data_IF_703123120317
#
_entry.id   IF_703123120317
#
_cell.length_a   1.000
_cell.length_b   1.000
_cell.length_c   1.000
_cell.angle_alpha   90.00
_cell.angle_beta   90.00
_cell.angle_gamma   90.00
#
_symmetry.space_group_name_H-M   'P 1'
#
loop_
_entity.id
_entity.type
_entity.pdbx_description
1 polymer ?
#
# COMPACT_ATOMS: atom_id res chain seq x y z
N UNK A 1 -28.48 -23.91 22.34
CA UNK A 1 -28.05 -23.89 20.95
C UNK A 1 -28.26 -22.46 20.67
N UNK A 2 -27.82 -21.52 21.05
CA UNK A 2 -28.26 -20.01 19.99
C UNK A 2 -27.69 -19.18 20.53
N UNK A 3 -26.91 -18.95 21.68
CA UNK A 3 -25.83 -17.85 22.30
C UNK A 3 -24.51 -18.28 21.26
N UNK A 4 -24.14 -19.42 20.52
CA UNK A 4 -23.08 -19.78 19.81
C UNK A 4 -22.96 -18.53 18.36
N UNK A 5 -24.08 -17.85 17.81
CA UNK A 5 -24.25 -17.72 16.26
C UNK A 5 -23.80 -15.98 16.35
N UNK A 6 -24.83 -15.98 17.15
CA UNK A 6 -24.31 -13.80 17.51
C UNK A 6 -22.49 -13.76 17.59
N UNK A 7 -21.77 -14.76 18.21
CA UNK A 7 -20.67 -14.28 18.74
C UNK A 7 -19.50 -14.31 17.40
N UNK A 8 -19.54 -15.21 16.73
CA UNK A 8 -19.31 -15.79 14.88
C UNK A 8 -19.22 -14.45 14.24
N UNK A 9 -20.52 -13.90 14.15
CA UNK A 9 -20.74 -12.25 13.17
C UNK A 9 -20.02 -11.20 13.78
N UNK A 10 -19.81 -11.47 15.35
CA UNK A 10 -18.66 -10.27 15.67
C UNK A 10 -17.32 -10.61 15.09
N UNK A 11 -16.94 -11.59 15.41
CA UNK A 11 -15.22 -11.85 15.02
C UNK A 11 -15.28 -12.20 13.91
N UNK A 12 -16.28 -12.25 12.86
CA UNK A 12 -15.83 -12.14 11.52
C UNK A 12 -15.72 -10.51 10.56
N UNK A 13 -16.82 -9.86 11.33
CA UNK A 13 -16.58 -8.52 11.22
C UNK A 13 -15.01 -7.83 11.78
N UNK A 14 -14.82 -8.51 13.15
CA UNK A 14 -12.96 -8.10 13.39
C UNK A 14 -11.52 -8.73 12.30
N UNK A 15 -12.39 -9.79 11.90
CA UNK A 15 -11.54 -10.33 10.39
C UNK A 15 -11.24 -9.44 9.21
N UNK A 16 -11.96 -8.29 8.97
CA UNK A 16 -11.26 -7.08 8.57
C UNK A 16 -10.08 -6.83 8.33
N UNK A 17 -8.91 -7.65 7.58
CA UNK A 17 -7.53 -6.93 8.04
C UNK A 17 -7.74 -5.67 7.30
N UNK A 18 -7.56 -4.77 8.43
CA UNK A 18 -6.93 -3.51 8.39
C UNK A 18 -5.63 -3.25 7.53
N UNK A 19 -5.30 -3.52 6.38
CA UNK A 19 -3.99 -3.34 5.65
C UNK A 19 -3.48 -1.78 6.06
N UNK A 20 -2.65 -1.53 6.92
CA UNK A 20 -2.71 0.01 8.07
C UNK A 20 -1.90 0.67 6.27
N UNK A 21 -2.15 1.72 5.60
CA UNK A 21 -1.72 2.19 4.94
C UNK A 21 -0.86 2.82 5.54
N UNK A 22 0.83 3.47 4.84
CA UNK A 22 1.76 3.98 5.15
C UNK A 22 1.67 5.64 4.93
N UNK A 23 0.81 5.52 3.93
CA UNK A 23 0.61 7.16 3.53
C UNK A 23 -1.59 6.98 3.84
N UNK A 24 -1.43 8.22 3.84
CA UNK A 24 -3.46 8.44 3.92
C UNK A 24 -3.67 9.68 3.55
N UNK A 25 -2.57 10.77 2.65
CA UNK A 25 -2.99 12.03 2.35
C UNK A 25 -2.13 12.39 0.93
N UNK A 26 -2.72 12.66 0.25
CA UNK A 26 -1.56 13.61 -1.13
C UNK A 26 -1.86 15.31 -0.68
N UNK A 27 -0.49 15.47 -1.51
CA UNK A 27 -0.39 17.02 -1.55
C UNK A 27 -0.76 17.89 -2.77
N UNK A 28 -0.81 16.90 -3.91
CA UNK A 28 -1.32 17.09 -5.48
C UNK A 28 -0.57 17.77 -5.84
N UNK A 29 1.13 17.92 -5.68
CA UNK A 29 2.17 18.64 -6.17
C UNK A 29 3.39 18.73 -5.60
N UNK A 30 4.37 18.29 -5.89
CA UNK A 30 5.22 17.93 -5.72
C UNK A 30 6.76 18.19 -6.62
N UNK A 31 7.94 18.59 -6.86
CA UNK A 31 8.93 18.39 -7.84
C UNK A 31 10.07 17.57 -7.80
N UNK A 32 10.92 17.47 -8.70
CA UNK A 32 11.53 16.51 -9.28
C UNK A 32 13.12 17.21 -9.73
N UNK A 33 13.99 16.74 -8.71
CA UNK A 33 15.40 17.85 -9.42
C UNK A 33 15.85 16.90 -10.67
N UNK A 34 15.79 17.41 -11.49
CA UNK A 34 15.99 16.67 -12.58
C UNK A 34 17.62 16.93 -13.26
N UNK A 35 18.48 16.15 -13.41
CA UNK A 35 19.75 16.53 -14.15
C UNK A 35 19.55 16.33 -15.48
N UNK A 36 19.66 17.47 -16.19
CA UNK A 36 19.20 17.49 -17.88
C UNK A 36 20.70 16.71 -18.48
N UNK A 37 20.56 15.69 -18.50
CA UNK A 37 21.25 14.70 -19.33
C UNK A 37 22.11 15.02 -21.07
N UNK A 38 22.85 14.25 -21.59
CA UNK A 38 23.59 15.27 -22.73
C UNK A 38 22.73 14.79 -24.17
N UNK A 39 21.97 15.31 -24.95
CA UNK A 39 20.76 14.87 -26.04
C UNK A 39 19.64 14.95 -25.50
N UNK A 40 19.00 15.08 -23.98
CA UNK A 40 17.89 15.54 -23.90
C UNK A 40 17.69 16.64 -23.79
N UNK A 41 16.12 17.20 -24.05
CA UNK A 41 15.43 18.50 -24.32
C UNK A 41 14.22 18.42 -23.47
N UNK A 42 13.51 20.21 -23.34
CA UNK A 42 12.35 20.31 -22.67
C UNK A 42 11.48 19.46 -23.01
N UNK A 43 11.26 19.15 -24.99
CA UNK A 43 10.36 18.62 -25.43
C UNK A 43 9.78 17.18 -24.67
N UNK A 44 11.08 16.35 -24.36
CA UNK A 44 11.58 14.90 -24.11
C UNK A 44 10.82 14.79 -23.05
N UNK A 45 11.50 16.14 -22.10
CA UNK A 45 11.55 15.92 -20.62
C UNK A 45 10.42 16.01 -19.82
N UNK A 46 9.49 17.24 -21.25
CA UNK A 46 7.84 16.76 -20.90
C UNK A 46 6.86 15.70 -21.43
N UNK A 47 7.52 15.00 -22.20
CA UNK A 47 6.51 14.08 -22.38
C UNK A 47 7.18 12.80 -21.47
N UNK A 48 8.37 13.13 -20.90
CA UNK A 48 8.67 12.06 -19.65
C UNK A 48 7.83 12.02 -18.41
N UNK A 49 7.48 13.14 -18.29
CA UNK A 49 7.01 13.70 -16.84
C UNK A 49 5.95 14.15 -16.82
N UNK A 50 5.33 14.18 -17.48
CA UNK A 50 3.68 14.42 -17.92
C UNK A 50 3.03 15.99 -17.66
N UNK A 51 4.17 16.79 -17.56
CA UNK A 51 3.69 18.42 -17.57
C UNK A 51 4.70 19.08 -18.74
N UNK A 52 3.40 20.54 -18.75
CA UNK A 52 3.93 21.09 -20.27
C UNK A 52 5.25 22.52 -20.11
N UNK A 53 5.54 22.11 -20.71
CA UNK A 53 7.16 22.86 -21.21
C UNK A 53 7.23 24.39 -20.59
N UNK A 54 5.76 25.59 -20.63
CA UNK A 54 5.99 26.77 -19.57
C UNK A 54 5.72 26.45 -18.36
N UNK A 55 5.16 25.32 -17.73
CA UNK A 55 5.20 25.15 -16.16
C UNK A 55 6.38 24.55 -16.09
N UNK A 56 6.87 24.10 -16.97
CA UNK A 56 8.60 23.89 -16.24
C UNK A 56 9.55 25.07 -16.17
N UNK A 57 9.46 25.65 -17.71
CA UNK A 57 10.39 26.97 -17.12
C UNK A 57 9.53 27.82 -16.21
N UNK A 58 8.42 28.03 -15.83
CA UNK A 58 7.59 29.06 -14.53
C UNK A 58 8.33 27.97 -13.15
N UNK A 59 8.96 27.15 -12.92
CA UNK A 59 9.54 26.63 -11.75
C UNK A 59 10.97 26.08 -11.70
N UNK A 60 11.54 27.19 -13.16
CA UNK A 60 12.66 27.23 -13.33
C UNK A 60 13.57 28.72 -13.86
N UNK A 61 12.82 29.83 -13.36
CA UNK A 61 13.01 31.18 -13.83
C UNK A 61 14.59 31.25 -13.43
N UNK A 62 14.96 32.22 -14.08
CA UNK A 62 16.73 32.30 -13.81
C UNK A 62 17.66 31.33 -14.46
N UNK A 63 16.90 29.91 -14.18
CA UNK A 63 18.29 28.77 -14.95
C UNK A 63 17.33 28.24 -16.08
N UNK A 64 16.45 28.37 -16.70
CA UNK A 64 15.73 27.67 -18.02
C UNK A 64 15.30 29.39 -18.31
N UNK A 65 15.59 29.61 -19.46
CA UNK A 65 15.60 31.12 -20.03
C UNK A 65 14.80 31.18 -21.29
N UNK A 66 14.09 30.21 -21.64
CA UNK A 66 12.82 30.14 -22.71
C UNK A 66 12.72 28.70 -22.48
N UNK A 67 11.42 28.33 -23.74
CA UNK A 67 11.01 26.96 -23.81
C UNK A 67 11.73 26.32 -24.37
N UNK A 68 12.50 26.77 -25.13
CA UNK A 68 13.27 26.15 -26.32
C UNK A 68 14.49 25.39 -26.02
N UNK A 69 15.26 25.99 -25.15
CA UNK A 69 16.62 25.50 -24.92
C UNK A 69 16.54 25.52 -23.04
N UNK A 70 17.55 24.33 -22.93
CA UNK A 70 18.33 24.03 -21.68
C UNK A 70 19.69 23.42 -22.07
N UNK A 71 20.49 23.54 -21.02
CA UNK A 71 21.90 23.57 -21.11
C UNK A 71 22.13 21.86 -20.77
N UNK A 72 22.50 20.99 -21.30
CA UNK A 72 23.48 19.94 -20.12
C UNK A 72 23.63 20.16 -18.76
N UNK A 73 24.10 19.39 -18.04
CA UNK A 73 24.47 19.49 -16.58
C UNK A 73 23.60 20.47 -15.78
N UNK A 74 22.42 21.13 -16.08
CA UNK A 74 21.42 21.86 -15.56
C UNK A 74 20.76 20.98 -14.88
N UNK A 75 20.72 21.60 -13.31
CA UNK A 75 19.76 20.89 -12.55
C UNK A 75 18.61 21.70 -12.38
N UNK A 76 17.30 21.42 -12.37
CA UNK A 76 15.55 21.64 -13.03
C UNK A 76 14.93 20.86 -12.16
N UNK A 77 14.31 21.80 -11.86
CA UNK A 77 12.80 21.44 -10.86
C UNK A 77 11.64 21.33 -11.66
N UNK A 78 11.22 20.23 -11.65
CA UNK A 78 10.01 19.31 -12.36
C UNK A 78 9.06 19.38 -11.33
N UNK A 79 7.55 20.03 -12.20
CA UNK A 79 6.26 19.45 -10.97
C UNK A 79 6.11 18.08 -11.68
N UNK A 80 5.42 17.91 -10.26
CA UNK A 80 4.10 16.35 -10.91
C UNK A 80 3.25 16.49 -9.73
N UNK A 81 2.25 15.29 -10.00
CA UNK A 81 1.41 14.99 -9.10
C UNK A 81 1.80 14.28 -7.86
N UNK A 82 2.26 14.38 -6.87
CA UNK A 82 2.29 13.60 -5.25
C UNK A 82 1.29 13.42 -5.16
N UNK A 83 0.55 12.08 -4.95
CA UNK A 83 -0.16 11.03 -4.06
C UNK A 83 0.19 10.12 -3.36
N UNK A 84 -0.76 9.19 -2.51
CA UNK A 84 -0.26 8.18 -2.10
C UNK A 84 -0.88 6.85 -2.84
N UNK A 85 0.32 6.41 -3.19
CA UNK A 85 -0.31 5.02 -4.10
C UNK A 85 -0.62 4.61 -3.71
N UNK A 86 -1.36 3.54 -3.95
CA UNK A 86 -1.88 2.28 -3.32
C UNK A 86 -2.08 1.70 -1.95
N UNK A 87 -1.54 3.33 -0.71
CA UNK A 87 -1.45 3.45 0.07
C UNK A 87 -0.24 3.34 1.50
N UNK A 88 0.87 2.49 -0.08
CA UNK A 88 2.03 2.62 0.15
C UNK A 88 3.06 3.65 0.61
N UNK A 89 3.07 3.82 -0.15
CA UNK A 89 4.26 5.49 -0.05
C UNK A 89 3.49 6.43 -0.88
N UNK A 90 4.19 7.58 -0.51
CA UNK A 90 3.99 9.09 -1.54
C UNK A 90 5.24 9.15 -2.87
N UNK A 91 4.27 8.79 -4.05
CA UNK A 91 4.96 8.93 -5.16
C UNK A 91 4.15 9.52 -6.56
N UNK A 92 4.20 9.39 -7.67
CA UNK A 92 3.66 9.06 -8.45
C UNK A 92 4.19 8.08 -9.54
N UNK A 93 2.93 7.61 -10.71
CA UNK A 93 3.54 6.23 -11.36
C UNK A 93 3.52 7.19 -12.83
N UNK A 94 4.10 7.26 -13.65
CA UNK A 94 4.61 7.28 -15.02
C UNK A 94 4.43 6.57 -15.73
N UNK A 95 4.08 6.86 -17.04
CA UNK A 95 4.35 5.61 -18.21
C UNK A 95 5.19 5.91 -18.71
N UNK A 96 6.34 4.96 -19.18
CA UNK A 96 7.22 5.28 -20.20
C UNK A 96 7.10 4.04 -21.33
N UNK A 97 6.99 4.91 -22.46
CA UNK A 97 7.05 4.10 -24.00
C UNK A 97 8.46 3.29 -24.27
N UNK A 98 8.35 2.20 -23.99
CA UNK A 98 9.90 1.31 -24.57
C UNK A 98 10.70 1.52 -25.65
N UNK A 99 11.75 1.74 -25.83
CA UNK A 99 12.66 2.08 -27.44
C UNK A 99 13.36 0.84 -27.56
N UNK A 100 13.63 0.47 -28.37
CA UNK A 100 14.88 -0.54 -29.30
C UNK A 100 16.33 -0.20 -28.16
N UNK A 101 16.75 -1.50 -27.22
CA UNK A 101 18.08 -1.28 -26.39
C UNK A 101 17.94 -0.48 -25.27
N UNK A 102 16.33 -0.26 -24.56
CA UNK A 102 16.63 0.43 -23.01
C UNK A 102 16.77 -0.76 -22.13
N UNK A 103 17.00 -0.55 -21.24
CA UNK A 103 17.90 -1.14 -19.82
C UNK A 103 16.55 -0.59 -18.57
N UNK A 104 16.30 -1.14 -17.28
CA UNK A 104 15.61 -0.75 -16.49
C UNK A 104 16.77 0.28 -15.97
N UNK A 105 18.55 0.05 -16.29
CA UNK A 105 19.39 1.04 -15.59
C UNK A 105 19.18 2.58 -16.79
N UNK A 106 19.38 2.29 -17.78
CA UNK A 106 19.53 3.35 -18.63
C UNK A 106 18.08 4.30 -18.18
N UNK A 107 16.85 3.65 -18.22
CA UNK A 107 15.97 4.45 -17.81
C UNK A 107 15.86 4.88 -16.54
N UNK A 108 16.52 4.56 -15.67
CA UNK A 108 16.46 4.93 -14.19
C UNK A 108 17.51 6.22 -14.28
N UNK A 109 18.28 5.60 -14.39
CA UNK A 109 19.49 6.26 -14.29
C UNK A 109 19.97 7.78 -15.31
N UNK A 110 19.90 6.93 -16.43
CA UNK A 110 20.11 8.46 -17.45
C UNK A 110 18.13 8.95 -17.50
N UNK A 111 17.43 8.03 -18.18
CA UNK A 111 16.23 9.18 -18.82
C UNK A 111 15.43 9.55 -17.73
N UNK A 112 15.33 8.99 -16.63
CA UNK A 112 14.67 9.68 -15.54
C UNK A 112 15.88 10.32 -14.23
N UNK A 113 17.06 10.23 -14.75
CA UNK A 113 18.25 11.16 -14.06
C UNK A 113 18.06 10.80 -12.70
N UNK A 114 18.01 9.58 -12.44
CA UNK A 114 17.96 8.74 -11.23
C UNK A 114 16.65 9.36 -9.76
N UNK A 115 15.80 9.88 -10.30
CA UNK A 115 14.46 9.82 -9.54
C UNK A 115 13.99 8.73 -9.40
N UNK A 116 14.22 7.49 -9.98
CA UNK A 116 13.66 6.10 -10.07
C UNK A 116 15.30 5.09 -9.44
N UNK A 117 14.75 4.34 -9.04
CA UNK A 117 15.75 3.00 -9.42
C UNK A 117 15.26 2.06 -10.18
N UNK A 118 16.68 1.46 -10.46
CA UNK A 118 16.39 0.01 -11.04
C UNK A 118 15.58 -1.00 -10.50
N UNK A 119 15.85 -1.02 -9.01
CA UNK A 119 14.88 -2.52 -7.87
C UNK A 119 13.75 -1.59 -8.27
N UNK A 120 13.00 -0.40 -8.01
CA UNK A 120 11.64 -0.03 -7.89
C UNK A 120 11.19 -0.19 -9.56
N UNK A 121 11.61 0.01 -10.50
CA UNK A 121 11.72 -0.63 -11.95
C UNK A 121 11.03 -1.90 -11.87
N UNK A 122 12.07 -2.49 -11.66
CA UNK A 122 12.00 -4.32 -11.25
C UNK A 122 10.91 -4.45 -10.51
N UNK A 123 10.40 -3.95 -9.59
CA UNK A 123 9.38 -4.33 -8.59
C UNK A 123 8.15 -3.95 -9.23
N UNK A 124 8.00 -3.35 -9.93
CA UNK A 124 6.82 -2.20 -10.94
C UNK A 124 6.42 -2.54 -12.18
N UNK A 125 7.31 -3.93 -13.06
CA UNK A 125 7.03 -4.31 -14.32
C UNK A 125 7.13 -5.47 -14.33
N UNK A 126 6.55 -5.95 -15.09
CA UNK A 126 6.79 -7.59 -14.81
C UNK A 126 7.87 -8.02 -16.15
N UNK A 127 8.40 -7.50 -16.62
CA UNK A 127 9.28 -7.49 -17.74
C UNK A 127 10.61 -8.17 -17.11
N UNK A 128 11.77 -8.98 -17.37
CA UNK A 128 12.91 -9.33 -17.42
C UNK A 128 13.84 -8.33 -17.67
N UNK A 129 14.78 -8.39 -16.39
CA UNK A 129 15.45 -6.78 -16.93
C UNK A 129 16.76 -7.19 -18.31
N UNK A 130 16.76 -8.65 -18.08
CA UNK A 130 17.75 -8.67 -19.83
C UNK A 130 16.87 -8.80 -21.33
N UNK A 131 15.36 -8.53 -21.14
CA UNK A 131 14.25 -9.03 -22.32
C UNK A 131 12.74 -7.71 -22.14
N UNK A 132 13.22 -7.21 -22.05
CA UNK A 132 11.94 -5.30 -22.24
C UNK A 132 11.94 -5.48 -23.98
N UNK A 133 10.28 -5.65 -23.80
CA UNK A 133 9.91 -5.50 -25.05
C UNK A 133 9.82 -4.09 -26.06
N UNK A 134 10.74 -3.86 -27.26
CA UNK A 134 10.92 -2.61 -28.06
C UNK A 134 9.17 -2.13 -28.33
N UNK A 135 8.36 -2.62 -27.42
CA UNK A 135 6.68 -2.08 -27.38
C UNK A 135 5.97 -2.02 -25.98
N UNK A 136 7.08 -2.18 -24.88
CA UNK A 136 5.85 -2.15 -23.85
C UNK A 136 5.55 -1.08 -23.08
N UNK A 137 5.42 -0.70 -22.11
CA UNK A 137 5.16 0.45 -21.34
C UNK A 137 5.72 0.54 -20.00
N UNK A 138 6.64 0.95 -19.37
CA UNK A 138 7.10 1.17 -17.82
C UNK A 138 5.92 1.40 -16.54
N UNK A 139 5.68 1.29 -15.90
CA UNK A 139 5.43 1.80 -14.72
C UNK A 139 6.73 2.65 -14.01
N UNK A 140 6.87 3.46 -14.15
CA UNK A 140 8.00 4.15 -13.76
C UNK A 140 7.56 4.94 -12.22
N UNK A 141 7.87 4.64 -11.43
CA UNK A 141 8.02 5.31 -9.93
C UNK A 141 8.61 6.50 -9.62
N UNK A 142 8.02 7.52 -9.53
CA UNK A 142 9.03 8.39 -8.59
C UNK A 142 8.12 9.22 -7.30
N UNK A 143 9.15 9.13 -6.22
CA UNK A 143 8.70 9.37 -4.86
C UNK A 143 8.93 10.95 -4.89
N UNK A 144 7.97 10.90 -3.72
CA UNK A 144 7.52 12.49 -3.10
C UNK A 144 7.51 12.82 -1.86
N UNK A 145 7.28 13.28 -1.27
CA UNK A 145 6.59 14.35 0.53
C UNK A 145 5.92 15.05 0.16
N UNK A 146 5.43 14.76 1.33
CA UNK A 146 4.40 15.61 1.30
C UNK A 146 4.52 17.37 2.89
N UNK A 147 5.71 16.59 3.03
CA UNK A 147 5.54 17.28 4.21
C UNK A 147 5.31 16.64 5.46
N UNK A 148 6.34 17.32 6.81
CA UNK A 148 6.14 17.08 8.21
C UNK A 148 5.34 17.48 9.15
N UNK A 149 4.29 17.92 9.88
CA UNK A 149 4.26 19.30 10.44
C UNK A 149 4.43 19.13 11.89
N UNK A 150 5.39 17.83 12.50
CA UNK A 150 6.30 17.89 13.30
C UNK A 150 7.76 18.13 13.21
N UNK A 151 8.00 18.72 12.24
CA UNK A 151 9.58 19.29 11.63
C UNK A 151 9.07 20.81 11.29
N UNK A 152 8.05 20.76 10.78
CA UNK A 152 7.32 22.36 10.52
C UNK A 152 6.42 22.47 9.67
N UNK A 153 5.25 23.97 9.98
CA UNK A 153 3.94 23.91 9.29
C UNK A 153 4.94 25.10 8.17
N UNK A 154 5.69 25.34 7.94
CA UNK A 154 6.17 26.51 6.73
C UNK A 154 6.05 25.54 5.53
N UNK A 155 6.40 24.57 5.31
CA UNK A 155 6.88 23.81 3.92
C UNK A 155 5.95 22.66 3.70
N UNK A 156 4.70 22.73 3.08
CA UNK A 156 4.31 21.12 2.49
C UNK A 156 4.24 21.49 0.76
N UNK A 157 5.23 21.72 0.24
CA UNK A 157 5.68 21.72 -1.51
C UNK A 157 7.53 21.05 -1.27
N UNK A 158 7.45 19.54 -2.01
CA UNK A 158 8.82 19.10 -1.55
C UNK A 158 9.34 19.28 -2.98
N UNK A 159 10.89 19.07 -2.86
CA UNK A 159 11.77 18.72 -4.23
C UNK A 159 12.12 17.11 -3.64
N UNK A 160 11.95 16.36 -4.33
CA UNK A 160 12.87 15.16 -4.31
C UNK A 160 13.70 14.74 -5.12
N UNK A 161 15.03 15.23 -4.54
CA UNK A 161 16.54 15.75 -4.75
C UNK A 161 17.27 14.34 -4.96
N UNK A 162 18.06 13.69 -6.33
CA UNK A 162 18.72 12.81 -6.28
C UNK A 162 20.17 12.91 -5.60
N UNK A 163 20.85 12.62 -4.76
CA UNK A 163 22.01 12.66 -4.22
C UNK A 163 23.18 12.17 -5.17
N UNK A 164 23.97 12.74 -5.81
CA UNK A 164 24.70 12.35 -6.20
C UNK A 164 26.63 12.40 -6.00
N UNK A 165 27.50 12.08 -6.34
CA UNK A 165 28.42 11.79 -5.70
C UNK A 165 29.30 13.23 -5.72
N UNK A 166 29.73 13.68 -4.57
CA UNK A 166 29.99 15.07 -4.19
C UNK A 166 28.99 15.96 -3.31
N UNK A 167 28.16 15.44 -2.93
CA UNK A 167 26.68 16.32 -2.52
C UNK A 167 26.90 16.07 -0.96
N UNK A 168 26.58 16.77 0.09
CA UNK A 168 26.52 16.97 1.32
C UNK A 168 25.76 17.70 1.84
N UNK A 169 25.08 17.36 3.05
CA UNK A 169 24.37 17.87 3.65
C UNK A 169 24.48 20.03 3.40
N UNK A 170 25.63 20.01 3.83
CA UNK A 170 26.22 21.51 3.86
C UNK A 170 25.98 21.97 2.59
N UNK A 171 26.48 21.34 0.90
CA UNK A 171 26.50 22.28 -0.35
C UNK A 171 24.87 22.47 -0.50
N UNK A 172 23.72 21.38 -0.62
CA UNK A 172 22.44 21.11 -0.47
C UNK A 172 22.13 22.36 -0.01
N UNK A 173 22.25 22.47 1.21
CA UNK A 173 21.23 23.43 2.37
C UNK A 173 21.74 25.08 1.66
N UNK A 174 23.12 25.40 1.18
CA UNK A 174 24.03 26.43 0.76
C UNK A 174 23.18 26.39 -0.89
N UNK A 175 22.73 25.67 -1.47
CA UNK A 175 22.45 25.98 -2.75
C UNK A 175 21.17 26.04 -2.95
N UNK A 176 20.31 25.61 -1.74
CA UNK A 176 18.83 25.72 -1.69
C UNK A 176 18.61 26.41 -0.78
N UNK A 177 19.35 26.67 -0.10
CA UNK A 177 19.15 28.52 0.73
C UNK A 177 18.04 27.68 2.27
N UNK A 178 18.61 26.87 2.34
CA UNK A 178 18.04 25.92 3.78
C UNK A 178 19.03 25.66 4.97
N UNK A 179 18.16 26.00 6.18
CA UNK A 179 19.09 25.51 7.49
C UNK A 179 19.23 24.04 7.21
N UNK A 180 20.71 23.17 7.70
CA UNK A 180 20.76 22.11 7.44
C UNK A 180 20.04 21.25 8.69
N UNK A 181 19.87 21.53 9.84
CA UNK A 181 19.03 20.78 11.02
C UNK A 181 17.93 21.20 10.76
N UNK A 182 17.43 21.73 9.89
CA UNK A 182 15.61 21.73 8.96
C UNK A 182 15.75 20.66 8.24
N UNK A 183 16.86 20.53 7.23
CA UNK A 183 17.37 19.84 6.10
C UNK A 183 17.70 18.20 6.65
N UNK A 184 18.21 17.95 7.75
CA UNK A 184 18.61 16.87 8.09
C UNK A 184 16.84 16.31 8.80
N UNK A 185 16.36 17.19 9.70
CA UNK A 185 15.17 16.73 9.98
C UNK A 185 13.86 16.11 9.17
N UNK A 186 14.05 16.65 8.07
CA UNK A 186 12.91 15.96 6.80
C UNK A 186 13.79 14.86 6.50
N UNK A 187 15.07 14.36 6.73
CA UNK A 187 15.61 13.20 6.17
C UNK A 187 16.81 12.88 7.59
N UNK A 188 15.62 12.16 8.28
CA UNK A 188 16.64 11.26 9.48
C UNK A 188 17.05 10.60 8.97
N UNK A 189 18.63 9.77 9.94
CA UNK A 189 19.52 8.89 9.46
C UNK A 189 20.17 9.00 7.90
N UNK A 190 19.69 9.45 6.91
CA UNK A 190 20.12 9.61 5.61
C UNK A 190 21.36 10.45 5.44
N UNK A 191 22.32 9.60 5.15
CA UNK A 191 23.71 9.92 4.67
C UNK A 191 23.67 10.99 3.16
N UNK A 192 24.07 12.33 3.19
CA UNK A 192 23.51 13.09 2.38
C UNK A 192 24.77 12.49 1.53
N UNK A 193 26.40 12.36 1.53
CA UNK A 193 27.48 12.18 0.90
C UNK A 193 27.42 10.40 0.63
N UNK A 194 26.11 9.94 0.68
CA UNK A 194 25.74 8.87 -0.02
C UNK A 194 25.94 8.53 -1.42
N UNK A 195 26.20 9.52 -2.20
CA UNK A 195 26.27 10.10 -3.79
C UNK A 195 25.27 8.75 -4.45
N UNK A 196 23.94 8.40 -3.63
CA UNK A 196 22.84 7.39 -4.65
C UNK A 196 22.03 7.64 -3.83
N UNK A 197 20.92 7.42 -4.04
CA UNK A 197 19.57 7.61 -3.66
C UNK A 197 18.77 8.98 -3.54
N UNK A 198 18.06 9.38 -2.95
CA UNK A 198 17.47 10.70 -2.72
C UNK A 198 16.89 11.04 -1.56
N UNK A 199 16.97 12.37 -1.42
CA UNK A 199 16.41 13.17 -0.38
C UNK A 199 15.38 14.26 -0.14
N UNK A 200 14.54 14.47 0.18
CA UNK A 200 13.28 15.42 0.19
C UNK A 200 13.46 17.14 0.96
N UNK A 201 13.47 17.85 0.02
CA UNK A 201 13.73 19.21 0.73
C UNK A 201 12.79 19.86 0.16
N UNK A 202 12.69 21.00 1.09
CA UNK A 202 11.16 21.93 1.03
C UNK A 202 11.45 22.73 -0.02
N UNK A 203 10.94 22.88 -1.23
CA UNK A 203 10.87 23.44 -2.33
C UNK A 203 10.10 24.85 -2.63
N UNK A 204 10.15 25.96 -3.29
CA UNK A 204 9.75 26.96 -3.83
C UNK A 204 8.63 26.87 -4.84
N UNK A 205 7.54 27.35 -4.83
CA UNK A 205 7.17 27.96 -6.24
C UNK A 205 6.91 28.81 -7.26
N UNK A 206 6.68 28.65 -8.58
CA UNK A 206 6.59 29.48 -9.51
C UNK A 206 6.86 31.09 -8.98
N UNK A 207 6.96 31.15 -8.18
CA UNK A 207 6.80 33.39 -7.41
C UNK A 207 8.18 33.14 -6.29
N UNK A 208 9.00 31.60 -6.62
CA UNK A 208 9.97 32.20 -5.43
C UNK A 208 9.96 31.70 -3.50
N UNK A 209 8.43 31.55 -3.70
CA UNK A 209 7.72 31.59 -2.33
C UNK A 209 7.84 29.98 -1.50
N UNK A 210 8.23 29.21 -0.53
CA UNK A 210 7.42 28.34 -0.02
C UNK A 210 5.71 27.99 0.72
N UNK A 211 5.43 27.22 0.06
CA UNK A 211 4.16 27.14 0.60
C UNK A 211 3.80 26.42 1.88
N UNK A 212 3.32 27.25 2.40
CA UNK A 212 2.93 26.26 4.18
C UNK A 212 1.83 25.37 4.01
N UNK A 213 2.11 24.23 5.22
CA UNK A 213 1.91 22.79 5.20
C UNK A 213 0.40 22.85 5.56
N UNK A 214 -0.93 22.90 4.88
CA UNK A 214 -2.06 22.73 5.03
C UNK A 214 -2.63 21.21 6.21
N UNK A 215 -2.77 21.85 7.04
CA UNK A 215 -2.95 20.37 7.73
C UNK A 215 -4.62 19.99 7.81
N UNK A 216 -4.70 19.03 6.70
CA UNK A 216 -6.35 18.93 6.57
C UNK A 216 -6.78 18.40 7.47
N UNK A 217 -8.54 19.05 7.63
CA UNK A 217 -8.88 18.62 9.16
C UNK A 217 -9.09 17.51 9.20
N UNK A 218 -8.45 16.73 9.80
CA UNK A 218 -9.35 15.15 10.11
C UNK A 218 -10.26 15.42 10.42
N UNK A 219 -11.39 14.34 10.00
CA UNK A 219 -12.96 14.19 10.17
C UNK A 219 -13.53 14.19 11.89
N UNK A 220 -14.08 15.24 12.23
CA UNK A 220 -13.84 15.61 13.86
C UNK A 220 -14.40 13.90 14.57
N UNK A 221 -13.71 14.15 15.39
CA UNK A 221 -14.08 12.90 16.32
C UNK A 221 -15.74 12.99 16.53
N UNK A 222 -16.17 13.99 16.70
CA UNK A 222 -17.87 13.94 16.69
C UNK A 222 -18.73 13.36 15.24
N UNK A 223 -18.15 13.35 14.53
CA UNK A 223 -18.47 12.45 13.30
C UNK A 223 -18.78 11.02 14.10
N UNK A 224 -17.20 10.48 14.25
CA UNK A 224 -17.31 9.32 14.61
C UNK A 224 -18.00 8.68 16.00
N UNK A 225 -18.14 9.43 16.67
CA UNK A 225 -18.57 9.32 18.28
C UNK A 225 -20.24 8.95 17.49
N UNK A 226 -20.69 10.01 16.94
CA UNK A 226 -22.16 9.79 15.85
C UNK A 226 -22.35 8.96 15.84
N UNK A 227 -22.04 8.19 14.59
CA UNK A 227 -21.73 7.07 14.15
C UNK A 227 -21.84 5.82 14.98
N UNK A 228 -20.97 5.83 16.10
CA UNK A 228 -21.38 4.42 17.32
C UNK A 228 -22.46 4.75 17.98
N UNK A 229 -22.79 5.53 18.43
CA UNK A 229 -24.30 5.39 19.12
C UNK A 229 -25.12 5.95 17.91
N UNK A 230 -25.27 6.11 16.69
CA UNK A 230 -26.32 5.46 16.04
C UNK A 230 -26.64 4.01 16.05
N UNK A 231 -25.94 3.27 15.65
CA UNK A 231 -25.12 1.72 15.39
C UNK A 231 -25.68 0.98 16.63
N UNK A 232 -25.67 1.38 18.16
CA UNK A 232 -26.00 1.17 19.40
C UNK A 232 -27.19 1.26 19.56
N UNK A 233 -27.74 2.48 19.13
CA UNK A 233 -29.17 2.71 18.92
C UNK A 233 -29.98 1.74 18.48
N UNK A 234 -29.74 1.46 17.34
CA UNK A 234 -30.50 1.29 15.87
C UNK A 234 -30.51 -1.21 16.69
N UNK A 235 -29.26 -1.34 17.06
CA UNK A 235 -29.37 -2.29 17.32
C UNK A 235 -30.38 -2.75 18.75
N UNK A 236 -30.20 -1.92 19.44
CA UNK A 236 -31.05 -1.83 20.89
C UNK A 236 -32.53 -1.64 20.53
N UNK A 237 -33.03 -1.25 19.25
CA UNK A 237 -34.30 -0.80 18.63
C UNK A 237 -34.52 -2.27 18.07
N UNK A 238 -33.84 -2.76 17.41
CA UNK A 238 -34.26 -3.89 16.74
C UNK A 238 -34.43 -5.28 17.69
N UNK A 239 -33.48 -4.99 18.98
CA UNK A 239 -33.19 -6.24 20.08
C UNK A 239 -34.69 -5.55 20.92
N UNK A 240 -35.06 -4.67 20.77
CA UNK A 240 -36.36 -4.39 21.72
C UNK A 240 -36.99 -4.96 21.44
N UNK A 241 -37.21 -4.30 19.86
CA UNK A 241 -38.88 -4.62 19.07
C UNK A 241 -38.63 -6.71 18.60
N UNK A 242 -37.72 -7.05 18.34
CA UNK A 242 -38.00 -8.30 18.26
C UNK A 242 -38.20 -8.97 19.92
N UNK A 243 -37.60 -8.85 20.38
CA UNK A 243 -38.27 -9.29 21.82
C UNK A 243 -39.50 -9.12 22.61
N UNK A 244 -39.99 -8.00 21.70
CA UNK A 244 -41.22 -7.22 22.16
C UNK A 244 -42.63 -7.67 21.41
N UNK A 245 -42.20 -8.11 20.10
CA UNK A 245 -42.78 -8.96 19.15
C UNK A 245 -42.85 -10.50 19.59
N UNK A 246 -41.89 -11.31 20.11
CA UNK A 246 -42.09 -12.22 20.67
C UNK A 246 -43.06 -12.26 22.02
N UNK A 247 -42.63 -11.49 22.71
CA UNK A 247 -43.21 -11.58 24.02
C UNK A 247 -45.03 -11.64 23.96
N UNK A 248 -45.38 -10.37 22.74
CA UNK A 248 -46.91 -10.25 22.65
C UNK A 248 -47.09 -11.38 21.56
N UNK A 249 -46.65 -12.25 21.02
CA UNK A 249 -46.96 -13.31 20.53
C UNK A 249 -47.60 -14.65 21.61
N UNK A 250 -46.67 -14.96 22.38
CA UNK A 250 -46.10 -15.37 23.43
C UNK A 250 -47.71 -15.32 24.33
N UNK A 251 -47.90 -14.00 24.89
CA UNK A 251 -48.57 -13.69 25.22
C UNK A 251 -50.73 -13.69 24.07
N UNK A 252 -50.51 -13.57 22.75
CA UNK A 252 -51.76 -14.06 22.08
C UNK A 252 -51.67 -15.59 21.76
N UNK A 253 -50.83 -16.24 22.09
CA UNK A 253 -50.68 -17.60 21.74
C UNK A 253 -51.53 -18.41 23.51
N UNK A 254 -50.73 -17.45 24.72
CA UNK A 254 -51.73 -18.05 25.77
C UNK A 254 -52.84 -17.71 25.97
N UNK A 255 -53.78 -16.32 25.13
CA UNK A 255 -54.78 -15.62 24.81
C UNK A 255 -55.76 -16.92 24.01
N UNK A 256 -55.43 -17.51 23.23
CA UNK A 256 -55.73 -18.44 22.27
C UNK A 256 -56.02 -20.13 23.27
N UNK A 257 -55.12 -20.07 23.61
CA UNK A 257 -55.05 -21.48 24.46
C UNK A 257 -56.18 -21.64 26.12
N UNK A 258 -56.36 -20.42 25.69
CA UNK A 258 -57.59 -19.95 27.16
C UNK A 258 -58.67 -20.40 26.44
N UNK A 259 -58.82 -19.54 25.61
CA UNK A 259 -59.78 -19.17 24.39
C UNK A 259 -60.16 -21.09 23.70
N UNK A 260 -59.47 -21.88 23.95
CA UNK A 260 -59.36 -23.15 23.36
C UNK A 260 -59.30 -24.23 24.29
N UNK A 261 -59.93 -24.05 25.74
CA UNK A 261 -60.15 -24.48 26.85
C UNK A 261 -62.14 -25.18 27.18
N UNK A 262 -62.43 -24.58 26.29
CA UNK A 262 -63.81 -24.79 26.28
C UNK A 262 -64.60 -25.60 25.03
N UNK A 263 -63.55 -26.51 24.68
CA UNK A 263 -64.59 -28.06 24.08
C UNK A 263 -63.72 -29.09 23.37
N UNK A 264 -64.13 -30.17 23.99
CA UNK A 264 -63.42 -31.84 24.09
C UNK A 264 -64.02 -32.87 23.21
N UNK A 265 -63.64 -33.08 21.92
CA UNK A 265 -64.11 -34.61 21.43
C UNK A 265 -63.45 -34.19 20.42
N UNK A 266 -61.88 -35.33 19.98
CA UNK A 266 -62.05 -36.62 20.33
C UNK A 266 -62.41 -37.53 19.10
N UNK A 267 -61.41 -37.35 18.02
CA UNK A 267 -60.73 -39.03 17.97
C UNK A 267 -60.05 -39.15 16.18
N UNK A 268 -59.57 -40.10 16.45
CA UNK A 268 -58.31 -40.99 15.83
C UNK A 268 -58.13 -40.67 14.44
N UNK A 269 -56.70 -40.65 14.09
CA UNK A 269 -56.43 -40.64 12.97
C UNK A 269 -56.13 -41.99 11.95
N UNK A 270 -55.53 -41.90 11.12
CA UNK A 270 -54.77 -43.24 10.20
C UNK A 270 -54.08 -43.08 9.62
N UNK A 271 -53.34 -44.15 9.21
CA UNK A 271 -51.71 -44.18 8.66
C UNK A 271 -52.14 -44.82 7.10
N UNK A 272 -50.82 -44.98 6.23
CA UNK A 272 -51.05 -46.27 5.75
C UNK A 272 -49.63 -45.79 4.84
N UNK A 273 -48.99 -46.95 4.45
CA UNK A 273 -47.24 -46.91 3.74
C UNK A 273 -48.07 -48.11 2.26
N UNK A 274 -46.82 -47.86 1.65
CA UNK A 274 -46.61 -49.25 0.56
C UNK A 274 -45.17 -49.13 -0.11
N UNK A 275 -44.69 -50.14 -0.45
CA UNK A 275 -43.21 -50.95 -0.92
C UNK A 275 -43.17 -51.56 -1.96
N UNK A 276 -41.72 -52.13 -2.23
CA UNK A 276 -40.71 -51.85 -1.63
C UNK A 276 -39.39 -51.42 -3.01
N UNK A 277 -38.32 -51.98 -3.66
CA UNK A 277 -38.27 -53.50 -3.54
C UNK A 277 -36.53 -53.08 -4.31
N UNK A 278 -36.11 -54.45 -4.96
CA UNK A 278 -34.44 -54.56 -4.66
C UNK A 278 -34.71 -55.96 -6.06
N UNK A 279 -33.11 -56.08 -6.45
CA UNK A 279 -31.33 -56.05 -6.21
C UNK A 279 -30.99 -55.82 -7.20
N UNK A 280 -29.36 -55.64 -7.48
CA UNK A 280 -28.53 -56.16 -6.99
C UNK A 280 -27.44 -55.99 -7.13
N UNK A 281 -26.13 -55.80 -8.01
CA UNK A 281 -24.55 -55.81 -8.03
C UNK A 281 -24.09 -55.29 -9.62
N UNK A 282 -22.80 -54.44 -9.32
CA UNK A 282 -21.87 -54.88 -10.39
C UNK A 282 -20.68 -54.11 -10.07
N UNK A 283 -19.33 -54.19 -9.90
CA UNK A 283 -18.52 -53.95 -10.32
C UNK A 283 -17.89 -52.88 -10.99
N UNK A 284 -17.40 -51.30 -10.47
CA UNK A 284 -16.76 -50.78 -11.78
C UNK A 284 -15.64 -49.55 -11.10
N UNK A 285 -14.46 -49.50 -11.24
CA UNK A 285 -13.29 -48.99 -10.72
C UNK A 285 -12.99 -48.05 -11.80
N UNK A 286 -13.51 -46.20 -10.81
CA UNK A 286 -13.99 -45.19 -11.85
C UNK A 286 -12.88 -43.73 -11.29
N UNK A 287 -11.69 -43.79 -10.84
CA UNK A 287 -10.77 -42.75 -10.61
C UNK A 287 -10.91 -41.37 -10.17
N UNK A 288 -11.27 -41.37 -9.20
CA UNK A 288 -11.23 -39.58 -8.32
C UNK A 288 -10.11 -39.32 -8.48
N UNK A 289 -10.29 -37.31 -8.92
CA UNK A 289 -8.71 -36.80 -8.57
C UNK A 289 -8.12 -37.13 -7.11
N UNK A 290 -7.02 -37.50 -6.83
CA UNK A 290 -6.05 -37.58 -6.08
C UNK A 290 -6.03 -36.14 -5.66
N UNK A 291 -6.29 -35.81 -4.12
CA UNK A 291 -5.89 -34.37 -3.46
C UNK A 291 -4.46 -34.43 -3.09
N UNK A 292 -3.87 -33.14 -3.60
CA UNK A 292 -2.74 -32.89 -3.37
C UNK A 292 -2.30 -33.13 -1.48
N UNK A 293 -1.80 -34.02 -1.50
CA UNK A 293 -1.07 -34.13 -0.09
C UNK A 293 -0.01 -33.27 0.54
N UNK A 294 -0.62 -32.10 0.86
CA UNK A 294 0.20 -30.94 1.48
C UNK A 294 1.37 -31.82 2.09
N UNK A 295 2.65 -31.74 2.08
CA UNK A 295 3.84 -32.17 2.61
C UNK A 295 4.00 -31.69 4.18
N UNK A 296 4.88 -32.54 5.46
CA UNK A 296 4.65 -32.27 6.71
C UNK A 296 5.65 -30.55 6.96
N UNK A 297 4.89 -29.96 7.06
CA UNK A 297 5.16 -28.25 7.34
C UNK A 297 6.13 -28.44 9.01
N UNK A 298 7.02 -28.19 8.25
CA UNK A 298 8.82 -27.89 9.31
C UNK A 298 8.20 -26.87 10.30
N UNK A 299 8.51 -27.54 11.69
CA UNK A 299 7.99 -25.93 13.01
C UNK A 299 9.41 -25.75 13.42
N UNK A 300 9.97 -24.63 13.41
CA UNK A 300 10.83 -24.02 14.18
C UNK A 300 10.83 -23.17 15.27
N UNK A 301 11.97 -23.26 16.39
CA UNK A 301 11.36 -22.50 17.31
C UNK A 301 12.31 -21.16 17.15
N UNK A 302 11.65 -20.34 18.08
CA UNK A 302 12.17 -18.71 17.24
C UNK A 302 13.59 -18.15 17.51
N UNK A 303 13.91 -19.25 18.92
CA UNK A 303 15.65 -19.41 19.02
C UNK A 303 16.37 -19.83 18.17
N UNK A 304 15.42 -20.81 17.46
CA UNK A 304 16.23 -21.75 16.20
C UNK A 304 16.32 -20.30 14.85
N UNK A 305 15.33 -19.71 15.13
CA UNK A 305 14.96 -18.72 13.56
C UNK A 305 15.81 -17.56 13.84
N UNK A 306 16.10 -16.88 15.31
CA UNK A 306 17.05 -15.91 15.82
C UNK A 306 18.12 -16.50 15.95
N UNK A 307 18.34 -17.52 16.19
CA UNK A 307 19.92 -17.76 16.08
C UNK A 307 20.54 -17.73 14.05
N UNK A 308 19.86 -18.23 13.20
CA UNK A 308 19.83 -18.57 12.25
C UNK A 308 20.24 -17.29 11.62
N UNK A 309 19.66 -16.51 11.56
CA UNK A 309 19.24 -14.77 10.98
C UNK A 309 20.17 -13.61 11.72
N UNK A 310 20.89 -14.44 12.48
CA UNK A 310 21.94 -13.34 13.08
C UNK A 310 20.61 -12.10 14.23
N UNK A 311 19.78 -12.75 14.67
CA UNK A 311 18.74 -12.13 15.90
C UNK A 311 17.90 -11.18 14.70
N UNK A 312 17.61 -11.44 12.80
CA UNK A 312 17.01 -10.87 12.37
C UNK A 312 17.39 -9.46 11.70
N UNK A 313 19.13 -9.65 11.71
CA UNK A 313 19.84 -8.58 11.15
C UNK A 313 19.72 -8.45 9.86
N UNK A 314 19.46 -6.62 9.62
CA UNK A 314 18.97 -6.19 8.43
C UNK A 314 20.48 -6.46 7.11
N UNK A 315 21.65 -7.03 7.66
CA UNK A 315 22.43 -7.51 6.84
C UNK A 315 21.94 -9.10 6.01
N UNK A 316 20.97 -9.76 6.55
CA UNK A 316 20.40 -10.69 5.91
C UNK A 316 19.03 -10.52 5.44
N UNK A 317 18.51 -9.51 5.75
CA UNK A 317 17.16 -9.07 5.18
C UNK A 317 17.03 -9.58 3.55
N UNK A 318 16.19 -10.47 3.24
CA UNK A 318 16.15 -10.82 1.51
C UNK A 318 15.27 -9.18 1.08
N UNK A 319 14.12 -9.26 1.88
CA UNK A 319 12.71 -8.46 1.60
C UNK A 319 12.06 -7.97 2.59
N UNK A 320 11.18 -7.24 2.28
CA UNK A 320 9.79 -7.00 3.05
C UNK A 320 8.44 -6.32 2.28
N UNK A 321 7.38 -7.49 2.49
CA UNK A 321 6.10 -7.20 1.82
C UNK A 321 5.12 -6.90 2.96
N UNK A 322 4.06 -6.93 1.88
CA UNK A 322 2.69 -7.09 3.36
C UNK A 322 2.57 -8.50 3.94
N UNK A 323 3.07 -9.26 3.71
CA UNK A 323 3.10 -10.74 4.32
C UNK A 323 4.10 -10.92 5.38
N UNK A 324 5.23 -9.78 6.20
CA UNK A 324 6.08 -10.03 6.62
C UNK A 324 7.52 -9.40 6.10
N UNK A 325 8.68 -9.67 6.51
CA UNK A 325 9.73 -9.86 6.38
C UNK A 325 10.52 -10.90 6.05
N UNK A 326 11.06 -11.10 5.38
CA UNK A 326 12.47 -12.16 4.48
C UNK A 326 13.32 -12.04 5.05
N UNK A 327 14.40 -13.21 5.51
CA UNK A 327 15.47 -13.23 5.98
C UNK A 327 16.33 -14.61 5.74
N UNK A 328 17.49 -14.44 4.97
CA UNK A 328 18.26 -15.41 5.10
C UNK A 328 18.59 -15.82 6.35
N UNK A 329 18.95 -17.30 6.26
CA UNK A 329 19.66 -18.05 7.22
C UNK A 329 19.87 -19.47 6.72
N UNK A 330 20.64 -19.62 7.97
CA UNK A 330 21.43 -21.52 7.48
C UNK A 330 20.85 -21.76 8.50
N UNK A 331 19.76 -23.06 8.48
CA UNK A 331 18.94 -23.99 9.20
C UNK A 331 19.98 -25.56 9.33
N UNK A 332 20.12 -26.09 10.16
CA UNK A 332 20.93 -27.11 10.01
C UNK A 332 22.07 -28.05 8.64
N UNK A 333 22.67 -26.56 8.41
CA UNK A 333 23.80 -26.98 7.59
C UNK A 333 22.96 -27.33 6.24
N UNK A 334 21.96 -27.18 5.94
CA UNK A 334 21.65 -27.28 4.73
C UNK A 334 20.91 -26.35 4.04
N UNK A 335 21.41 -25.93 2.74
CA UNK A 335 21.14 -24.78 1.74
C UNK A 335 19.54 -24.53 1.15
N UNK A 336 18.56 -24.23 1.93
CA UNK A 336 17.35 -24.85 1.46
C UNK A 336 16.67 -23.23 1.53
N UNK A 337 16.94 -22.74 -0.05
CA UNK A 337 15.87 -21.83 -0.66
C UNK A 337 14.63 -21.51 -0.48
N UNK A 338 14.04 -22.70 -0.16
CA UNK A 338 12.71 -22.55 -0.14
C UNK A 338 11.88 -22.63 1.13
N UNK A 339 12.03 -22.75 2.25
CA UNK A 339 11.64 -22.34 3.51
C UNK A 339 10.90 -21.50 3.79
N UNK A 340 9.88 -21.20 3.08
CA UNK A 340 8.96 -19.81 3.00
C UNK A 340 8.22 -19.73 3.98
N UNK A 341 8.74 -17.95 4.70
CA UNK A 341 7.58 -17.58 5.77
C UNK A 341 7.43 -17.85 6.84
N UNK A 342 8.36 -16.78 7.77
CA UNK A 342 8.15 -17.32 8.79
C UNK A 342 6.95 -16.23 9.16
N UNK A 343 5.44 -16.92 9.61
CA UNK A 343 4.90 -15.98 10.47
C UNK A 343 4.62 -16.14 11.59
N UNK A 344 5.61 -15.28 11.97
CA UNK A 344 5.65 -13.97 12.76
C UNK A 344 4.27 -13.30 13.02
N UNK A 345 3.68 -13.64 14.27
CA UNK A 345 2.47 -12.89 14.58
C UNK A 345 2.86 -11.90 15.96
N UNK A 346 2.95 -10.85 15.48
CA UNK A 346 3.07 -9.59 16.33
C UNK A 346 2.39 -8.29 15.88
#
# INVERSE_FOLDING_TARGET
>A
MRFRIGLGFLVLLSLCFTVKSRCSRSCDLALAKYSVWSGSNLTLISQLMDTDIETIVNYNNGTVPNTDSVLAGTKINIPFKCECVNGQFLGHMFEYDVFTGDTYAKVAQTDYANLTTVEALTWFNSYAPTNIPNNAKLNVSVNCSCGDTTVSKDYGLFITYPLQPGDTLASIAQAEQLNQTLLQRYNPGVNFSKGSGFVYIPGKDEKGSYRSLKSSPGLAGVAIAGIIVAVIAGVLILGGGAYFGYYRKNKVDAKLLLATSDDQSSQNGRALSITTDKPEESNGAGRGPTGISVDKSVEFSYEELSRATDNFSLANKIGQGGFGAVYYAELRGELDGNLMGTRTIM
#
